data_IF_036243189303
#
_entry.id   IF_036243189303
#
_cell.length_a   1.000
_cell.length_b   1.000
_cell.length_c   1.000
_cell.angle_alpha   90.00
_cell.angle_beta   90.00
_cell.angle_gamma   90.00
#
_symmetry.space_group_name_H-M   'P 1'
#
loop_
_entity.id
_entity.type
_entity.pdbx_description
1 polymer ?
#
# COMPACT_ATOMS: atom_id res chain seq x y z
N UNK A 1 2.61 -15.35 13.49
CA UNK A 1 2.97 -15.27 12.72
C UNK A 1 3.97 -14.33 12.00
N UNK A 2 5.27 -14.78 11.53
CA UNK A 2 6.05 -13.45 11.22
C UNK A 2 6.53 -13.56 9.77
N UNK A 3 6.72 -11.97 9.29
CA UNK A 3 6.47 -11.71 7.87
C UNK A 3 7.87 -11.16 8.10
N UNK A 4 8.63 -11.44 7.08
CA UNK A 4 10.33 -10.89 6.71
C UNK A 4 10.17 -9.74 5.69
N UNK A 5 10.13 -8.09 5.37
CA UNK A 5 10.26 -7.53 4.87
C UNK A 5 11.68 -7.07 4.10
N UNK A 6 11.38 -7.20 2.95
CA UNK A 6 12.75 -7.02 2.50
C UNK A 6 12.82 -5.27 2.20
N UNK A 7 13.89 -4.44 2.58
CA UNK A 7 13.58 -2.79 2.83
C UNK A 7 14.64 -2.40 1.75
N UNK A 8 15.28 -3.23 0.70
CA UNK A 8 16.26 -2.99 -0.41
C UNK A 8 15.06 -2.46 -1.45
N UNK A 9 14.21 -2.14 -1.39
CA UNK A 9 13.21 -1.47 -2.63
C UNK A 9 12.06 -0.54 -1.72
N UNK A 10 11.99 0.38 -2.48
CA UNK A 10 10.49 0.64 -2.15
C UNK A 10 9.23 0.33 -2.88
N UNK A 11 8.36 0.13 -1.41
CA UNK A 11 7.35 -0.15 -1.33
C UNK A 11 6.19 -0.16 -0.20
N UNK A 12 4.82 -0.25 -0.39
CA UNK A 12 4.11 0.87 0.01
C UNK A 12 3.28 -1.15 0.81
N UNK A 13 3.21 -0.84 2.27
CA UNK A 13 2.75 -2.06 2.75
C UNK A 13 1.84 -1.46 4.02
N UNK A 14 0.47 -2.51 4.07
CA UNK A 14 -0.46 -2.45 4.37
C UNK A 14 -0.91 -3.77 5.38
N UNK A 15 -0.98 -3.34 6.46
CA UNK A 15 -1.03 -4.43 8.20
C UNK A 15 -2.64 -4.34 7.83
N UNK A 16 -3.42 -4.86 8.12
CA UNK A 16 -4.66 -4.96 8.43
C UNK A 16 -5.39 -6.04 8.75
N UNK A 17 -5.88 -6.14 9.55
CA UNK A 17 -6.29 -7.57 10.50
C UNK A 17 -5.57 -8.51 10.16
N UNK A 18 -4.40 -8.71 10.81
CA UNK A 18 -3.20 -10.06 10.26
C UNK A 18 -2.94 -9.85 8.85
N UNK A 19 -3.39 -9.70 7.78
CA UNK A 19 -3.19 -9.59 6.58
C UNK A 19 -2.10 -8.64 6.57
N UNK A 20 -1.27 -8.44 5.18
CA UNK A 20 -0.54 -8.00 4.66
C UNK A 20 -0.37 -7.65 3.24
N UNK A 21 -1.03 -6.00 3.22
CA UNK A 21 -1.33 -5.95 1.47
C UNK A 21 -0.32 -5.60 1.10
N UNK A 22 0.70 -5.71 -0.02
CA UNK A 22 1.42 -4.91 -0.89
C UNK A 22 0.70 -4.00 -2.01
N UNK A 23 0.88 -2.86 -1.95
CA UNK A 23 0.64 -2.01 -3.07
C UNK A 23 1.67 -2.01 -3.90
N UNK A 24 1.27 -2.17 -5.46
CA UNK A 24 2.16 -1.85 -6.56
C UNK A 24 2.71 -0.71 -6.38
N UNK A 25 4.44 -0.19 -7.35
CA UNK A 25 4.30 0.91 -7.66
C UNK A 25 3.84 1.06 -8.66
N UNK A 26 3.40 2.28 -9.06
CA UNK A 26 2.93 2.81 -10.81
C UNK A 26 4.76 2.22 -11.99
N UNK A 27 3.77 1.52 -12.55
CA UNK A 27 4.66 0.91 -13.60
C UNK A 27 5.46 2.39 -13.95
N UNK A 28 4.97 3.45 -14.04
CA UNK A 28 5.70 5.13 -14.87
C UNK A 28 4.88 6.27 -14.26
N UNK A 29 5.23 7.30 -14.31
CA UNK A 29 4.02 8.43 -13.91
C UNK A 29 4.03 8.50 -12.14
N UNK A 30 2.88 8.62 -11.90
CA UNK A 30 2.42 8.99 -10.43
C UNK A 30 1.67 7.96 -9.88
N UNK A 31 1.83 7.85 -8.78
CA UNK A 31 1.04 7.00 -7.90
C UNK A 31 0.53 7.62 -6.32
N UNK A 32 -0.95 7.61 -6.15
CA UNK A 32 -1.69 8.11 -4.61
C UNK A 32 -2.21 7.14 -4.46
N UNK A 33 -2.12 7.17 -2.75
CA UNK A 33 -2.30 5.84 -1.90
C UNK A 33 -2.97 6.36 -0.42
N UNK A 34 -4.02 6.22 -0.68
CA UNK A 34 -5.16 7.00 0.20
C UNK A 34 -5.70 5.67 1.42
N UNK A 35 -4.99 5.53 2.60
CA UNK A 35 -5.47 4.73 3.59
C UNK A 35 -6.66 5.62 4.81
N UNK A 36 -7.57 5.06 5.21
CA UNK A 36 -8.31 5.57 5.75
C UNK A 36 -8.84 4.77 6.91
N UNK A 37 -8.75 5.59 8.47
CA UNK A 37 -8.57 5.47 9.74
C UNK A 37 -10.17 5.33 10.18
N UNK A 38 -10.66 4.80 10.96
CA UNK A 38 -12.24 5.08 11.97
C UNK A 38 -11.88 4.17 12.52
N UNK A 39 -11.75 4.53 13.80
CA UNK A 39 -11.99 4.23 15.04
C UNK A 39 -10.78 3.20 16.09
N UNK A 40 -9.39 3.65 14.84
CA UNK A 40 -8.02 2.83 15.26
C UNK A 40 -7.98 1.42 14.00
N UNK A 41 -9.23 1.58 13.04
CA UNK A 41 -9.12 0.82 12.51
C UNK A 41 -8.94 1.25 10.88
N UNK A 42 -8.12 -0.11 9.85
CA UNK A 42 -8.35 0.72 8.43
C UNK A 42 -9.54 0.40 8.13
N UNK A 43 -9.94 1.13 7.17
CA UNK A 43 -11.40 0.66 7.11
C UNK A 43 -11.64 0.66 5.44
N UNK A 44 -10.93 1.06 4.66
CA UNK A 44 -10.43 1.41 3.36
C UNK A 44 -9.41 1.94 2.75
N UNK A 45 -8.38 1.22 1.82
CA UNK A 45 -7.28 1.86 0.87
C UNK A 45 -7.74 1.98 -0.02
N UNK A 46 -7.47 3.17 -0.98
CA UNK A 46 -7.38 3.48 -2.29
C UNK A 46 -5.89 3.57 -2.88
N UNK A 47 -5.79 2.81 -3.99
CA UNK A 47 -4.68 3.26 -5.12
C UNK A 47 -5.31 3.75 -6.14
N UNK A 48 -4.22 5.01 -6.93
CA UNK A 48 -4.83 5.41 -8.31
C UNK A 48 -3.15 5.66 -8.48
N UNK A 49 -3.09 5.07 -10.05
CA UNK A 49 -1.93 5.16 -10.75
C UNK A 49 -2.20 6.41 -11.80
N UNK A 50 -1.61 7.26 -12.31
CA UNK A 50 -1.36 7.34 -13.86
C UNK A 50 -0.28 7.68 -14.52
N UNK A 51 -0.24 6.50 -15.52
CA UNK A 51 0.90 6.47 -16.36
C UNK A 51 1.00 7.53 -17.49
N UNK A 52 2.75 7.61 -17.69
CA UNK A 52 2.86 8.12 -19.08
C UNK A 52 2.55 7.69 -19.90
N UNK A 53 2.03 8.34 -20.84
CA UNK A 53 1.82 7.52 -22.20
C UNK A 53 2.97 7.35 -23.05
#
# INVERSE_FOLDING_TARGET
>A
MEIKIDLTEDKVIIVSRGELIQIDKPRTGYGENVVTWVDGEIKSDRVSYTNKR
#
